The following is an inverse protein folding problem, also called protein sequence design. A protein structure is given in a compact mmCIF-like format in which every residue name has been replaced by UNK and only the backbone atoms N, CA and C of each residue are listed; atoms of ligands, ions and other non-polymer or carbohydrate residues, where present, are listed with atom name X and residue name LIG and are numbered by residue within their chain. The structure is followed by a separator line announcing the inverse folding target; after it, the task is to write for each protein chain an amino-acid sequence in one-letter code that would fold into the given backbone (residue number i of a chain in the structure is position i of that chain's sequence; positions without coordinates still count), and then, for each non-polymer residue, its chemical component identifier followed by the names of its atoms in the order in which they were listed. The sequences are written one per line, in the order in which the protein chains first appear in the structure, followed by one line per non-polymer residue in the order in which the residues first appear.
data_IF_669992378045
#
_entry.id   IF_669992378045
#
_cell.length_a   1.000
_cell.length_b   1.000
_cell.length_c   1.000
_cell.angle_alpha   90.00
_cell.angle_beta   90.00
_cell.angle_gamma   90.00
#
_symmetry.space_group_name_H-M   'P 1'
#
loop_
_entity.id
_entity.type
_entity.pdbx_description
1 polymer ?
#
# COMPACT_ATOMS: atom_id res chain seq x y z
N UNK A 1 42.93 48.89 56.16
CA UNK A 1 42.26 48.59 54.85
C UNK A 1 41.14 48.46 54.96
N UNK A 2 40.37 49.16 54.51
CA UNK A 2 39.25 49.15 54.64
C UNK A 2 38.81 48.26 53.01
N UNK A 3 38.31 47.10 52.91
CA UNK A 3 37.19 46.11 51.97
C UNK A 3 35.88 47.43 51.74
N UNK A 4 36.47 47.43 50.68
CA UNK A 4 34.53 48.51 49.60
C UNK A 4 34.17 46.97 48.88
N UNK A 5 33.10 46.26 49.51
CA UNK A 5 32.41 45.91 48.54
C UNK A 5 31.48 46.17 47.76
N UNK A 6 31.36 45.10 47.06
CA UNK A 6 31.01 45.60 45.42
C UNK A 6 29.79 45.90 45.49
N UNK A 7 29.43 47.30 44.66
CA UNK A 7 27.63 47.61 44.99
C UNK A 7 26.92 46.57 44.18
N UNK A 8 25.65 46.61 45.47
CA UNK A 8 24.48 45.71 45.29
C UNK A 8 23.94 46.17 44.25
N UNK A 9 23.99 45.34 43.13
CA UNK A 9 23.17 45.72 41.75
C UNK A 9 21.30 45.70 42.63
N UNK A 10 20.26 46.74 42.32
CA UNK A 10 19.50 46.46 42.70
C UNK A 10 18.88 45.61 42.22
N UNK A 11 17.91 45.09 42.80
CA UNK A 11 16.89 43.33 42.14
C UNK A 11 15.75 44.55 41.66
N UNK A 12 15.60 43.55 40.16
CA UNK A 12 14.66 44.21 39.13
C UNK A 12 13.98 44.38 39.84
N UNK A 13 12.66 45.17 40.14
CA UNK A 13 11.15 44.52 40.60
C UNK A 13 10.29 43.58 39.86
N UNK A 14 9.80 42.94 40.41
CA UNK A 14 8.68 41.76 39.61
C UNK A 14 7.82 42.69 38.58
N UNK A 15 7.57 41.66 37.60
CA UNK A 15 6.67 42.30 36.72
C UNK A 15 5.10 42.38 37.07
N UNK A 16 4.74 43.74 37.01
CA UNK A 16 3.06 43.53 37.48
C UNK A 16 2.55 42.60 36.90
N UNK A 17 1.43 41.97 37.64
CA UNK A 17 0.09 41.22 36.73
C UNK A 17 -0.19 41.90 35.35
N UNK A 18 -0.73 43.18 35.31
CA UNK A 18 -1.02 43.34 33.68
C UNK A 18 0.21 43.31 33.24
N UNK A 19 1.59 43.37 33.16
CA UNK A 19 2.70 43.42 32.51
C UNK A 19 2.72 41.60 32.04
N UNK A 20 2.52 41.10 33.03
CA UNK A 20 2.82 39.19 32.90
C UNK A 20 1.56 39.24 31.59
N UNK A 21 0.25 39.62 31.40
CA UNK A 21 -0.73 39.36 30.91
C UNK A 21 -0.40 39.72 29.52
N UNK A 22 -0.08 41.06 29.21
CA UNK A 22 0.41 41.57 27.87
C UNK A 22 1.25 41.16 27.15
N UNK A 23 2.46 40.21 28.09
CA UNK A 23 3.58 39.20 27.54
C UNK A 23 2.76 37.88 27.00
N UNK A 24 1.76 37.49 28.12
CA UNK A 24 1.38 35.92 27.48
C UNK A 24 0.87 36.27 26.77
N UNK A 25 -0.64 37.27 26.53
CA UNK A 25 -1.16 37.25 25.36
C UNK A 25 -0.39 37.63 24.23
N UNK A 26 0.68 38.09 24.07
CA UNK A 26 1.40 38.41 22.73
C UNK A 26 2.29 37.17 22.53
N UNK A 27 2.81 36.40 23.33
CA UNK A 27 3.13 34.78 23.07
C UNK A 27 2.14 33.98 22.36
N UNK A 28 0.91 34.55 23.10
CA UNK A 28 -0.61 33.64 22.55
C UNK A 28 -0.45 33.77 21.17
N UNK A 29 -0.60 35.22 20.86
CA UNK A 29 -1.17 36.18 19.03
C UNK A 29 0.48 35.34 18.46
N UNK A 30 1.25 35.30 18.25
CA UNK A 30 2.64 34.88 17.98
C UNK A 30 2.59 33.17 17.53
N UNK A 31 2.05 32.24 18.96
CA UNK A 31 1.32 30.92 18.63
C UNK A 31 0.51 30.63 17.96
N UNK A 32 -0.89 31.36 17.91
CA UNK A 32 -1.51 31.48 17.07
C UNK A 32 -1.11 31.53 15.44
N UNK A 33 -0.31 32.84 15.13
CA UNK A 33 0.21 33.06 13.68
C UNK A 33 1.00 31.97 13.21
N UNK A 34 1.58 31.48 13.94
CA UNK A 34 2.50 30.24 13.30
C UNK A 34 1.71 29.00 13.43
N UNK A 35 0.54 28.68 14.60
CA UNK A 35 -0.36 27.39 13.76
C UNK A 35 -1.30 27.89 13.05
N UNK A 36 -1.50 29.15 12.98
CA UNK A 36 -2.24 29.28 11.23
C UNK A 36 -1.78 29.62 10.55
N UNK A 37 -0.08 29.98 9.93
CA UNK A 37 0.83 29.61 8.95
C UNK A 37 0.56 28.34 9.10
N UNK A 38 0.97 27.50 9.64
CA UNK A 38 0.90 26.11 9.36
C UNK A 38 -0.04 25.42 8.80
N UNK A 39 -1.24 25.55 9.15
CA UNK A 39 -2.97 24.96 9.23
C UNK A 39 -2.44 25.48 7.16
N UNK A 40 -2.89 26.66 7.03
CA UNK A 40 -2.84 27.37 5.97
C UNK A 40 -1.83 26.40 4.73
N UNK A 41 -0.27 26.88 5.54
CA UNK A 41 0.75 26.35 4.20
C UNK A 41 0.84 24.83 4.19
N UNK A 42 0.15 23.78 5.20
CA UNK A 42 -0.25 22.33 5.13
C UNK A 42 -1.61 22.20 4.18
N UNK A 43 -2.31 23.02 3.83
CA UNK A 43 -3.17 22.52 3.63
C UNK A 43 -4.49 22.23 3.94
N UNK A 44 -4.39 22.55 5.41
CA UNK A 44 -5.33 22.01 6.40
C UNK A 44 -6.92 22.59 6.49
N UNK A 45 -6.55 24.04 5.82
CA UNK A 45 -7.66 25.09 5.40
C UNK A 45 -8.18 24.56 4.28
N UNK A 46 -7.89 23.76 3.27
CA UNK A 46 -7.94 24.19 2.23
C UNK A 46 -9.25 22.73 2.26
N UNK A 47 -10.27 23.14 1.48
CA UNK A 47 -11.81 22.04 1.54
C UNK A 47 -11.66 21.49 0.56
N UNK A 48 -11.30 21.82 -0.75
CA UNK A 48 -10.52 20.48 -2.02
C UNK A 48 -9.48 20.23 -1.83
N UNK A 49 -8.69 19.75 -0.89
CA UNK A 49 -7.40 18.61 -0.34
C UNK A 49 -8.05 17.64 -0.30
N UNK A 50 -7.53 16.86 -0.87
CA UNK A 50 -7.61 15.49 -0.96
C UNK A 50 -6.94 14.69 0.24
N UNK A 51 -7.87 14.76 0.72
CA UNK A 51 -7.10 13.78 2.36
C UNK A 51 -7.47 12.16 2.36
N UNK A 52 -6.62 11.33 3.12
CA UNK A 52 -6.93 9.94 3.62
C UNK A 52 -8.24 9.73 3.96
N UNK A 53 -8.97 10.04 4.67
CA UNK A 53 -10.08 9.84 5.28
C UNK A 53 -11.43 10.32 3.85
N UNK A 54 -10.79 11.43 2.76
CA UNK A 54 -11.85 11.46 1.97
C UNK A 54 -11.64 10.66 1.09
N UNK A 55 -10.58 9.76 0.80
CA UNK A 55 -9.79 8.57 -0.02
C UNK A 55 -10.92 7.65 0.73
N UNK A 56 -10.88 6.78 1.52
CA UNK A 56 -11.07 6.07 2.09
C UNK A 56 -12.66 6.07 2.66
N UNK A 57 -13.27 7.00 2.85
CA UNK A 57 -14.81 7.46 2.84
C UNK A 57 -15.42 7.10 1.27
N UNK A 58 -14.46 7.94 0.11
CA UNK A 58 -15.06 6.98 -1.00
C UNK A 58 -15.30 5.39 -1.36
N UNK A 59 -14.18 4.99 -1.17
CA UNK A 59 -14.28 3.23 -0.70
C UNK A 59 -15.22 2.81 -0.19
N UNK A 60 -15.68 3.07 1.01
CA UNK A 60 -16.57 2.79 1.79
C UNK A 60 -17.97 3.37 0.85
N UNK A 61 -18.33 4.51 0.56
CA UNK A 61 -19.11 4.69 -0.08
C UNK A 61 -19.58 3.81 -1.36
N UNK A 62 -18.40 3.58 -1.84
CA UNK A 62 -18.58 2.75 -3.13
C UNK A 62 -18.92 0.88 -2.77
N UNK A 63 -17.84 0.38 -2.00
CA UNK A 63 -18.55 -0.83 -1.62
C UNK A 63 -19.46 -1.51 -0.19
N UNK A 64 -19.77 0.02 0.63
CA UNK A 64 -20.50 -0.67 1.71
C UNK A 64 -19.37 -0.75 2.83
N UNK A 65 -19.79 -0.50 3.99
CA UNK A 65 -19.08 -0.69 5.21
C UNK A 65 -19.08 -1.91 5.29
N UNK A 66 -17.94 -2.83 5.81
CA UNK A 66 -17.78 -4.28 6.26
C UNK A 66 -17.31 -4.19 7.19
N UNK A 67 -17.49 -4.16 8.87
CA UNK A 67 -16.82 -3.96 9.81
C UNK A 67 -15.51 -4.82 10.39
N UNK A 68 -14.84 -4.82 10.10
CA UNK A 68 -13.18 -5.48 10.67
C UNK A 68 -12.58 -5.95 9.45
N UNK A 69 -13.79 -5.80 8.10
CA UNK A 69 -12.63 -5.84 7.16
C UNK A 69 -11.95 -4.64 6.31
N UNK A 70 -11.05 -4.96 5.27
CA UNK A 70 -10.21 -3.48 4.47
C UNK A 70 -11.17 -3.57 4.00
N UNK A 71 -11.57 -1.42 3.69
CA UNK A 71 -12.57 -1.23 2.71
C UNK A 71 -12.06 -1.48 1.50
N UNK A 72 -10.63 -1.42 1.19
CA UNK A 72 -10.48 -2.26 -0.21
C UNK A 72 -9.90 -3.61 -0.14
N UNK A 73 -9.64 -4.04 -1.17
CA UNK A 73 -9.51 -5.81 -0.82
C UNK A 73 -9.50 -6.71 0.45
N UNK A 74 -10.75 -6.54 0.58
CA UNK A 74 -11.77 -7.19 1.56
C UNK A 74 -11.86 -8.73 1.73
N UNK A 75 -12.03 -9.22 0.45
CA UNK A 75 -11.80 -10.38 0.48
C UNK A 75 -10.28 -10.96 0.11
N UNK A 76 -9.88 -11.96 0.76
CA UNK A 76 -8.53 -12.37 1.12
C UNK A 76 -8.31 -14.12 2.00
N UNK A 77 -7.17 -14.30 1.92
CA UNK A 77 -6.80 -15.16 2.36
C UNK A 77 -5.06 -15.07 3.37
N UNK A 78 -4.90 -15.14 4.44
CA UNK A 78 -3.26 -15.27 4.95
C UNK A 78 -2.62 -16.01 4.45
N UNK A 79 -1.05 -15.88 4.38
CA UNK A 79 -0.48 -17.12 3.65
C UNK A 79 1.08 -16.90 4.56
N UNK A 80 1.51 -17.89 5.16
CA UNK A 80 3.02 -17.57 5.30
C UNK A 80 4.16 -18.45 4.90
N UNK A 81 5.49 -18.21 4.77
CA UNK A 81 6.46 -18.99 4.51
C UNK A 81 7.63 -18.03 4.46
N UNK A 82 8.76 -18.03 3.60
CA UNK A 82 10.14 -17.78 3.87
C UNK A 82 10.21 -16.95 2.59
N UNK A 83 11.29 -15.87 2.69
CA UNK A 83 12.16 -15.49 1.54
C UNK A 83 13.64 -15.54 1.51
N UNK A 84 13.83 -16.71 0.20
CA UNK A 84 15.04 -17.29 0.17
C UNK A 84 15.89 -15.64 -0.89
N UNK A 85 16.82 -14.93 -0.61
CA UNK A 85 17.47 -13.82 -1.07
C UNK A 85 18.62 -14.83 -2.08
N UNK A 86 18.67 -14.26 -2.92
CA UNK A 86 20.18 -15.55 -4.53
C UNK A 86 21.43 -14.36 -3.79
N UNK A 87 21.52 -13.18 -3.31
CA UNK A 87 22.78 -12.29 -2.96
C UNK A 87 22.97 -11.70 -4.45
N UNK A 88 21.77 -11.61 -5.46
CA UNK A 88 22.46 -10.87 -6.21
C UNK A 88 22.13 -9.57 -6.57
N UNK A 89 21.05 -9.29 -5.55
CA UNK A 89 20.81 -7.89 -5.82
C UNK A 89 21.39 -7.06 -4.32
N UNK A 90 22.80 -7.56 -3.78
CA UNK A 90 23.34 -6.94 -2.33
C UNK A 90 24.37 -6.26 -3.19
N UNK A 91 24.40 -6.26 -4.86
CA UNK A 91 25.26 -5.43 -5.29
C UNK A 91 25.04 -3.86 -5.34
N UNK A 92 22.76 -3.86 -5.41
CA UNK A 92 22.55 -2.75 -5.65
C UNK A 92 21.73 -2.16 -4.15
N UNK A 93 21.46 -2.95 -3.27
CA UNK A 93 21.31 -2.61 -1.73
C UNK A 93 22.00 -2.74 -1.10
N UNK A 94 21.87 -2.59 0.36
CA UNK A 94 22.23 -2.98 1.71
C UNK A 94 21.29 -3.74 2.26
N UNK A 95 20.32 -3.78 2.15
CA UNK A 95 18.77 -4.68 2.54
C UNK A 95 19.33 -5.93 3.06
N UNK A 96 19.88 -6.57 4.14
CA UNK A 96 19.95 -7.74 4.50
C UNK A 96 19.00 -9.06 3.59
N UNK A 97 17.68 -8.94 3.47
CA UNK A 97 16.85 -9.74 2.65
C UNK A 97 17.28 -10.27 1.78
N UNK A 98 18.12 -9.81 0.67
CA UNK A 98 18.53 -10.10 -0.14
C UNK A 98 19.43 -11.02 -0.61
N UNK A 99 20.39 -11.11 1.07
CA UNK A 99 21.75 -12.39 0.95
C UNK A 99 21.47 -13.24 2.41
N UNK A 100 20.02 -13.08 2.85
CA UNK A 100 19.62 -13.79 3.92
C UNK A 100 18.87 -14.79 3.27
N UNK A 101 19.56 -16.31 3.77
CA UNK A 101 18.74 -17.97 3.05
C UNK A 101 17.49 -17.86 3.38
N UNK A 102 17.27 -17.57 4.85
CA UNK A 102 15.45 -17.79 5.22
C UNK A 102 15.00 -16.69 5.75
N UNK A 103 13.86 -15.62 5.45
CA UNK A 103 13.80 -14.28 6.15
C UNK A 103 12.19 -15.08 6.02
N UNK A 104 11.67 -14.68 7.24
CA UNK A 104 10.06 -15.18 7.34
C UNK A 104 9.08 -13.76 6.67
N UNK A 105 8.18 -14.80 6.38
CA UNK A 105 7.13 -13.89 5.20
C UNK A 105 5.65 -14.27 6.15
N UNK A 106 4.95 -13.19 6.22
CA UNK A 106 3.82 -13.36 6.45
C UNK A 106 2.76 -12.57 5.10
N UNK A 107 2.24 -13.11 4.22
CA UNK A 107 0.98 -12.61 3.29
C UNK A 107 -0.06 -12.40 3.22
N UNK A 108 -0.56 -11.95 2.35
CA UNK A 108 -2.20 -12.01 1.77
C UNK A 108 -2.76 -11.75 0.39
N UNK A 109 -3.10 -12.76 0.05
CA UNK A 109 -3.95 -12.39 -1.39
C UNK A 109 -5.24 -12.20 -1.61
N UNK A 110 -5.93 -11.43 -2.23
CA UNK A 110 -6.92 -10.53 -2.11
C UNK A 110 -7.38 -10.01 -3.74
N UNK A 111 -8.68 -10.12 -3.30
CA UNK A 111 -9.86 -9.33 -4.70
C UNK A 111 -9.82 -7.44 -4.79
N UNK A 112 -9.73 -6.61 -5.45
CA UNK A 112 -9.43 -5.53 -5.50
C UNK A 112 -10.90 -4.98 -5.28
N UNK A 113 -11.75 -5.07 -4.10
CA UNK A 113 -13.07 -4.89 -4.09
C UNK A 113 -13.27 -5.08 -2.50
N UNK A 114 -14.24 -3.53 -2.13
CA UNK A 114 -14.48 -3.64 -0.42
C UNK A 114 -15.50 -4.52 -0.13
N UNK A 115 -15.52 -5.28 -1.01
CA UNK A 115 -16.77 -6.80 -0.54
C UNK A 115 -16.32 -7.69 -0.32
N UNK A 116 -16.57 -8.32 0.63
CA UNK A 116 -15.64 -9.38 1.46
C UNK A 116 -16.20 -10.54 1.01
N UNK A 117 -17.55 -10.82 0.75
CA UNK A 117 -18.43 -11.54 -0.37
C UNK A 117 -18.63 -11.70 -1.69
N UNK A 118 -17.57 -10.71 -2.07
CA UNK A 118 -17.31 -11.00 -3.83
C UNK A 118 -17.07 -12.46 -4.34
N UNK A 119 -18.03 -12.52 -5.73
CA UNK A 119 -17.08 -13.62 -6.09
C UNK A 119 -16.03 -13.93 -6.91
N UNK A 120 -15.07 -14.51 -6.66
CA UNK A 120 -13.85 -14.73 -6.97
C UNK A 120 -13.63 -14.17 -8.85
N UNK A 121 -14.79 -14.51 -9.42
CA UNK A 121 -15.10 -13.87 -10.78
C UNK A 121 -15.41 -12.49 -11.30
N UNK A 122 -16.14 -11.63 -9.86
CA UNK A 122 -16.04 -10.10 -9.85
C UNK A 122 -15.49 -9.46 -10.45
N UNK A 123 -14.09 -9.70 -10.20
CA UNK A 123 -13.34 -8.77 -11.11
C UNK A 123 -11.76 -9.38 -11.60
N UNK A 124 -11.18 -9.31 -12.89
CA UNK A 124 -9.70 -10.31 -12.92
C UNK A 124 -8.90 -9.68 -12.31
N UNK A 125 -8.54 -8.93 -11.75
CA UNK A 125 -7.62 -8.21 -11.02
C UNK A 125 -7.36 -9.29 -9.52
N UNK A 126 -6.27 -9.89 -9.09
CA UNK A 126 -5.37 -10.53 -8.06
C UNK A 126 -4.65 -9.73 -7.04
N UNK A 127 -4.55 -9.17 -6.23
CA UNK A 127 -3.56 -8.89 -5.22
C UNK A 127 -2.75 -9.72 -4.27
N UNK A 128 -1.37 -9.53 -4.08
CA UNK A 128 -0.50 -10.10 -3.39
C UNK A 128 0.11 -9.28 -2.32
N UNK A 129 0.35 -9.24 -0.81
CA UNK A 129 0.64 -8.29 0.10
C UNK A 129 2.08 -9.06 0.50
N UNK A 130 2.72 -8.60 1.20
CA UNK A 130 4.38 -9.47 1.88
C UNK A 130 4.77 -9.01 3.05
N UNK A 131 4.65 -9.46 3.86
CA UNK A 131 5.25 -8.34 4.87
C UNK A 131 7.23 -9.77 4.90
N UNK A 132 8.30 -8.91 4.64
CA UNK A 132 9.32 -9.81 5.09
C UNK A 132 9.49 -8.85 6.68
N UNK A 133 10.16 -10.32 7.76
CA UNK A 133 10.68 -9.41 8.83
C UNK A 133 11.91 -9.88 8.79
N UNK A 134 13.11 -8.85 8.50
CA UNK A 134 14.74 -9.32 8.99
C UNK A 134 14.91 -9.36 10.13
N UNK A 135 16.01 -10.42 10.40
CA UNK A 135 16.89 -10.92 11.50
C UNK A 135 17.09 -9.19 12.49
N UNK A 136 17.49 -7.98 12.21
CA UNK A 136 17.72 -6.93 12.60
C UNK A 136 15.99 -6.16 13.08
N UNK A 137 15.28 -7.09 12.71
CA UNK A 137 13.22 -6.42 13.02
C UNK A 137 13.45 -5.19 11.88
N UNK A 138 14.03 -4.89 10.95
CA UNK A 138 13.13 -4.08 10.34
C UNK A 138 12.28 -4.89 9.29
N UNK A 139 11.32 -4.13 8.42
CA UNK A 139 10.27 -4.59 7.88
C UNK A 139 10.56 -4.18 6.34
N UNK A 140 10.13 -4.94 5.41
CA UNK A 140 10.16 -4.90 4.30
C UNK A 140 8.74 -5.09 4.08
N UNK A 141 6.97 -4.30 3.45
CA UNK A 141 6.15 -4.20 2.98
C UNK A 141 5.94 -3.89 1.82
N UNK A 142 5.28 -5.14 1.37
CA UNK A 142 4.70 -4.56 -0.13
C UNK A 142 3.49 -5.00 -0.30
N UNK A 143 2.90 -3.79 -1.35
CA UNK A 143 1.32 -4.69 -1.77
C UNK A 143 1.37 -4.22 -3.54
N UNK A 144 1.19 -5.95 -4.30
CA UNK A 144 1.00 -5.94 -5.42
C UNK A 144 0.15 -6.30 -5.73
N UNK A 145 0.00 -6.15 -7.60
CA UNK A 145 -1.12 -6.60 -8.59
C UNK A 145 -0.96 -7.49 -9.28
N UNK A 146 -1.79 -8.36 -9.97
CA UNK A 146 -1.33 -9.13 -11.32
C UNK A 146 -1.61 -7.54 -12.74
N UNK A 147 -2.11 -6.97 -12.50
CA UNK A 147 -2.20 -5.74 -13.24
C UNK A 147 -0.50 -5.17 -13.61
N UNK A 148 -0.18 -4.73 -14.74
CA UNK A 148 1.36 -4.30 -14.96
C UNK A 148 1.53 -2.91 -14.99
N UNK A 149 0.66 -2.11 -14.49
CA UNK A 149 -0.02 -0.54 -14.63
C UNK A 149 -0.68 -0.50 -13.13
N UNK A 150 -1.01 0.64 -12.90
CA UNK A 150 -2.22 1.28 -12.41
C UNK A 150 -2.68 2.07 -13.13
N UNK A 151 -4.24 2.20 -13.28
CA UNK A 151 -5.18 3.33 -13.24
C UNK A 151 -4.95 4.31 -13.73
N UNK A 152 -4.14 5.17 -12.90
CA UNK A 152 -4.07 6.65 -13.15
C UNK A 152 -2.65 6.28 -12.85
N UNK A 153 -2.19 8.19 -12.28
CA UNK A 153 -0.76 8.30 -12.13
C UNK A 153 -0.52 9.27 -10.83
N UNK A 154 -1.85 9.73 -10.12
CA UNK A 154 -2.20 10.44 -8.91
C UNK A 154 -3.23 9.98 -7.92
N UNK A 155 -3.04 10.85 -7.00
CA UNK A 155 -3.91 10.20 -5.89
C UNK A 155 -5.31 10.96 -6.09
N UNK A 156 -5.18 12.02 -6.97
CA UNK A 156 -6.62 13.32 -7.21
C UNK A 156 -7.32 12.66 -8.73
N UNK A 157 -6.46 11.98 -9.49
CA UNK A 157 -6.83 11.34 -10.54
C UNK A 157 -7.86 9.35 -10.20
N UNK A 158 -7.16 8.91 -9.13
CA UNK A 158 -7.67 7.91 -8.50
C UNK A 158 -8.95 8.17 -7.91
N UNK A 159 -9.44 9.29 -6.90
CA UNK A 159 -10.52 9.90 -6.33
C UNK A 159 -11.38 10.09 -7.31
N UNK A 160 -11.02 11.34 -8.51
CA UNK A 160 -12.61 10.79 -9.05
C UNK A 160 -12.39 9.76 -9.96
N UNK A 161 -11.54 8.42 -10.14
CA UNK A 161 -11.82 7.66 -11.07
C UNK A 161 -13.19 6.68 -9.93
N UNK A 162 -12.58 6.91 -8.41
CA UNK A 162 -13.60 6.10 -7.28
C UNK A 162 -15.11 7.25 -7.52
N UNK A 163 -15.06 8.17 -7.67
CA UNK A 163 -15.99 9.27 -7.94
C UNK A 163 -17.05 8.54 -8.82
N UNK A 164 -16.30 8.15 -10.21
CA UNK A 164 -16.86 8.19 -11.62
C UNK A 164 -17.71 6.98 -11.16
N UNK A 165 -17.11 5.55 -10.38
CA UNK A 165 -17.52 4.81 -10.38
C UNK A 165 -18.35 4.28 -9.22
N UNK A 166 -18.55 5.56 -8.74
CA UNK A 166 -19.74 5.50 -7.31
C UNK A 166 -21.00 5.17 -7.78
N UNK A 167 -21.92 3.98 -6.40
CA UNK A 167 -23.07 4.12 -7.52
C UNK A 167 -24.38 4.58 -6.70
N UNK A 168 -25.09 5.15 -8.03
CA UNK A 168 -26.10 5.83 -7.70
C UNK A 168 -27.36 5.18 -6.36
N UNK A 169 -27.49 6.14 -5.43
CA UNK A 169 -28.69 5.46 -4.03
C UNK A 169 -30.10 5.20 -4.88
N UNK A 170 -30.28 5.54 -5.95
CA UNK A 170 -31.24 5.18 -6.45
C UNK A 170 -31.54 3.51 -7.15
N UNK A 171 -30.43 3.36 -8.03
CA UNK A 171 -29.61 2.30 -9.23
C UNK A 171 -28.87 1.39 -8.70
N UNK A 172 -28.07 1.50 -7.54
CA UNK A 172 -27.06 0.72 -7.49
C UNK A 172 -25.89 1.22 -8.08
N UNK A 173 -25.85 1.76 -9.05
CA UNK A 173 -24.77 1.29 -10.34
C UNK A 173 -24.53 2.74 -10.34
N UNK A 174 -23.15 2.42 -10.92
CA UNK A 174 -22.74 4.17 -11.47
C UNK A 174 -23.50 4.74 -12.64
N UNK A 175 -23.46 6.06 -12.40
CA UNK A 175 -24.44 7.05 -13.39
C UNK A 175 -24.08 6.86 -14.87
N UNK A 176 -25.07 6.68 -15.62
CA UNK A 176 -25.09 6.36 -17.14
C UNK A 176 -23.63 7.45 -17.78
N UNK A 177 -22.32 6.82 -18.26
CA UNK A 177 -21.73 7.36 -18.63
C UNK A 177 -20.41 8.37 -17.74
N UNK A 178 -20.26 8.16 -16.60
CA UNK A 178 -19.41 8.86 -16.20
C UNK A 178 -18.15 7.92 -15.75
N UNK A 179 -17.98 6.73 -15.98
CA UNK A 179 -16.59 6.20 -16.16
C UNK A 179 -16.36 5.57 -17.32
N UNK A 180 -16.78 5.95 -18.81
CA UNK A 180 -16.51 6.38 -19.99
C UNK A 180 -15.88 7.81 -20.16
N UNK A 181 -16.44 8.81 -19.64
CA UNK A 181 -16.11 10.50 -19.35
C UNK A 181 -14.77 10.53 -18.64
N UNK A 182 -14.63 9.61 -17.76
CA UNK A 182 -13.58 9.51 -16.96
C UNK A 182 -12.55 9.22 -17.58
N UNK A 183 -12.44 8.21 -18.00
CA UNK A 183 -11.21 7.94 -18.95
C UNK A 183 -11.24 8.56 -20.44
N UNK A 184 -11.93 9.28 -20.89
CA UNK A 184 -11.71 10.53 -21.82
C UNK A 184 -11.28 11.88 -21.36
N UNK A 185 -11.47 11.72 -20.11
CA UNK A 185 -10.28 12.99 -19.56
C UNK A 185 -8.80 12.71 -18.96
N UNK A 186 -8.94 11.17 -18.80
CA UNK A 186 -7.62 10.76 -18.39
C UNK A 186 -7.03 9.94 -19.25
N UNK A 187 -6.38 10.37 -20.27
CA UNK A 187 -5.63 9.68 -21.51
C UNK A 187 -4.51 9.05 -21.00
N UNK A 188 -4.00 8.53 -19.63
CA UNK A 188 -2.67 7.83 -18.61
C UNK A 188 -3.38 6.94 -18.54
N UNK A 189 -4.83 6.86 -18.69
CA UNK A 189 -5.07 5.22 -18.46
C UNK A 189 -5.33 4.48 -19.41
N UNK A 190 -4.71 4.78 -20.67
CA UNK A 190 -4.62 4.03 -21.94
C UNK A 190 -3.87 2.45 -21.75
N UNK A 191 -3.13 2.20 -21.35
CA UNK A 191 -2.18 1.38 -21.02
C UNK A 191 -2.79 0.38 -19.69
N UNK A 192 -3.35 0.95 -18.76
CA UNK A 192 -4.74 -0.16 -18.50
C UNK A 192 -5.91 -0.56 -18.68
N UNK A 193 -6.44 0.37 -19.96
CA UNK A 193 -7.43 0.48 -20.64
C UNK A 193 -7.20 -1.23 -21.85
N UNK A 194 -6.26 -0.85 -22.46
CA UNK A 194 -5.45 -1.80 -23.34
C UNK A 194 -5.60 -3.74 -22.37
N UNK A 195 -4.75 -3.14 -21.35
CA UNK A 195 -4.50 -4.59 -20.10
C UNK A 195 -6.15 -5.20 -20.16
N UNK A 196 -6.84 -4.32 -19.68
CA UNK A 196 -8.18 -4.73 -19.18
C UNK A 196 -9.14 -5.68 -20.19
N UNK A 197 -8.99 -5.01 -21.92
CA UNK A 197 -9.16 -5.52 -22.97
C UNK A 197 -8.72 -7.62 -22.94
N UNK A 198 -7.80 -7.71 -22.59
CA UNK A 198 -7.41 -9.34 -22.39
C UNK A 198 -7.42 -9.52 -20.71
N UNK A 199 -7.75 -8.97 -20.10
CA UNK A 199 -7.54 -9.90 -18.57
C UNK A 199 -8.84 -10.30 -18.62
N UNK A 200 -8.52 -11.58 -17.88
CA UNK A 200 -9.62 -12.76 -17.37
C UNK A 200 -9.46 -12.99 -15.75
N UNK A 201 -10.67 -13.29 -15.12
CA UNK A 201 -10.61 -13.94 -14.06
C UNK A 201 -9.22 -14.95 -14.04
N UNK A 202 -8.48 -14.71 -13.47
CA UNK A 202 -7.49 -15.95 -12.95
C UNK A 202 -8.30 -17.39 -12.41
N UNK A 203 -7.63 -18.50 -12.82
CA UNK A 203 -8.21 -19.70 -12.29
C UNK A 203 -7.82 -20.10 -11.00
N UNK A 204 -6.17 -19.11 -10.32
CA UNK A 204 -5.84 -19.54 -9.06
C UNK A 204 -4.84 -18.63 -8.91
N UNK A 205 -4.73 -18.21 -7.65
CA UNK A 205 -3.75 -16.74 -7.05
C UNK A 205 -1.82 -17.48 -7.24
N UNK A 206 -2.40 -19.40 -7.04
CA UNK A 206 -0.90 -19.37 -7.36
C UNK A 206 -0.08 -19.64 -8.86
N UNK A 207 -1.08 -18.96 -9.59
CA UNK A 207 -0.35 -18.58 -11.47
C UNK A 207 0.00 -17.58 -11.41
N UNK A 208 -0.55 -16.89 -11.04
CA UNK A 208 -0.60 -15.06 -11.42
C UNK A 208 1.03 -14.93 -10.88
N UNK A 209 1.59 -13.75 -11.85
CA UNK A 209 2.47 -12.95 -11.42
C UNK A 209 2.33 -11.54 -10.74
N UNK A 210 2.65 -10.60 -9.81
CA UNK A 210 2.26 -9.85 -9.15
C UNK A 210 3.06 -8.95 -8.94
N UNK A 211 2.79 -7.75 -9.64
CA UNK A 211 3.91 -6.63 -9.91
C UNK A 211 3.49 -5.47 -8.76
N UNK A 212 4.44 -5.10 -7.85
CA UNK A 212 4.92 -3.93 -6.91
C UNK A 212 4.53 -2.30 -7.48
N UNK A 213 4.39 -2.45 -8.47
CA UNK A 213 3.68 -0.73 -9.56
C UNK A 213 4.51 0.41 -9.52
N UNK A 214 4.22 0.40 -8.46
CA UNK A 214 5.58 1.96 -8.08
C UNK A 214 7.04 1.45 -8.14
N UNK A 215 7.47 2.55 -8.70
CA UNK A 215 8.89 2.40 -8.38
C UNK A 215 9.85 2.31 -7.43
N UNK A 216 10.75 2.01 -6.69
CA UNK A 216 11.57 2.34 -6.11
C UNK A 216 12.58 2.60 -5.72
N UNK A 217 13.71 2.47 -5.34
CA UNK A 217 15.08 3.21 -5.07
C UNK A 217 15.88 2.23 -4.31
N UNK A 218 16.76 1.13 -4.55
CA UNK A 218 17.75 0.65 -4.26
C UNK A 218 19.04 1.04 -3.88
N UNK A 219 19.43 1.21 -2.83
CA UNK A 219 20.73 1.88 -2.12
C UNK A 219 21.33 1.03 -1.51
N UNK A 220 22.84 1.13 -1.90
CA UNK A 220 24.24 0.04 -1.96
C UNK A 220 24.85 0.27 -0.55
N UNK A 221 25.77 -0.44 0.07
CA UNK A 221 26.44 0.32 1.16
C UNK A 221 27.39 1.79 0.65
N UNK A 222 27.74 2.20 -0.54
CA UNK A 222 28.07 3.31 -1.02
C UNK A 222 27.31 4.34 -1.40
N UNK A 223 26.23 4.17 -1.01
CA UNK A 223 24.88 5.38 -0.76
C UNK A 223 24.15 5.38 -2.21
N UNK A 224 24.82 4.75 -3.56
CA UNK A 224 24.49 4.68 -4.96
C UNK A 224 23.11 4.18 -4.87
N UNK A 225 22.14 5.35 -5.73
CA UNK A 225 21.03 4.35 -5.96
C UNK A 225 20.65 4.15 -7.26
N UNK A 226 20.05 3.01 -7.13
CA UNK A 226 18.71 2.47 -8.88
C UNK A 226 17.61 2.13 -8.43
N UNK A 227 16.86 2.76 -9.49
CA UNK A 227 15.51 2.76 -9.89
C UNK A 227 15.11 1.34 -9.68
N UNK A 228 14.23 0.82 -9.06
CA UNK A 228 13.72 -0.58 -9.82
C UNK A 228 12.32 -0.53 -9.69
N UNK A 229 11.48 -1.46 -10.04
CA UNK A 229 10.39 -2.15 -10.02
C UNK A 229 10.26 -3.82 -9.77
N UNK A 230 9.54 -4.07 -8.67
CA UNK A 230 9.85 -5.38 -8.33
C UNK A 230 8.36 -5.95 -8.79
N UNK A 231 8.21 -7.20 -9.01
CA UNK A 231 7.39 -8.55 -8.85
C UNK A 231 7.48 -9.43 -8.45
N UNK A 232 6.88 -10.55 -8.66
CA UNK A 232 6.61 -12.04 -8.36
C UNK A 232 6.13 -12.98 -9.40
N UNK A 233 7.28 -14.11 -9.75
CA UNK A 233 6.96 -14.35 -11.00
C UNK A 233 6.74 -16.48 -10.71
N UNK A 234 5.75 -16.47 -10.92
CA UNK A 234 5.24 -18.27 -9.98
C UNK A 234 6.39 -18.95 -10.69
N UNK A 235 6.98 -20.06 -10.19
CA UNK A 235 8.04 -20.91 -10.75
C UNK A 235 7.56 -22.59 -11.11
N UNK A 236 6.07 -22.23 -10.54
CA UNK A 236 5.48 -23.66 -10.82
C UNK A 236 3.86 -23.07 -11.75
N UNK A 237 3.39 -23.59 -12.93
CA UNK A 237 2.77 -22.99 -13.74
C UNK A 237 1.54 -24.03 -14.27
N UNK A 238 1.83 -25.15 -13.27
CA UNK A 238 0.52 -25.95 -13.47
C UNK A 238 -1.14 -25.49 -13.03
N UNK A 239 -1.94 -25.53 -14.21
CA UNK A 239 -3.12 -24.87 -14.29
C UNK A 239 -4.22 -26.16 -14.01
N UNK A 240 -4.40 -25.75 -12.37
CA UNK A 240 -5.17 -26.60 -11.96
C UNK A 240 -6.65 -26.72 -12.64
N UNK A 241 -7.61 -27.79 -12.94
CA UNK A 241 -8.62 -28.05 -13.06
C UNK A 241 -9.69 -26.63 -13.24
N UNK A 242 -10.22 -26.51 -14.13
CA UNK A 242 -11.37 -25.09 -14.48
C UNK A 242 -12.13 -25.19 -13.28
N UNK A 243 -12.32 -23.81 -12.51
CA UNK A 243 -13.29 -23.52 -11.51
C UNK A 243 -14.88 -24.19 -11.94
N UNK A 244 -15.24 -25.03 -11.34
CA UNK A 244 -17.30 -25.29 -11.21
C UNK A 244 -17.84 -24.30 -11.60
N UNK A 245 -18.46 -24.00 -12.31
CA UNK A 245 -19.97 -22.80 -12.40
C UNK A 245 -20.78 -23.25 -11.16
N UNK A 246 -20.36 -21.59 -10.68
CA UNK A 246 -21.64 -21.68 -9.85
C UNK A 246 -20.53 -21.37 -8.11
N UNK A 247 -19.44 -21.55 -7.94
CA UNK A 247 -18.33 -21.45 -6.92
C UNK A 247 -17.83 -19.90 -7.01
N UNK A 248 -18.26 -19.61 -5.69
CA UNK A 248 -17.84 -18.09 -5.50
C UNK A 248 -16.55 -17.46 -4.79
N UNK A 249 -15.84 -19.08 -4.25
CA UNK A 249 -14.47 -19.05 -3.55
C UNK A 249 -13.89 -20.00 -3.81
N UNK A 250 -13.74 -20.05 -5.42
CA UNK A 250 -13.13 -21.66 -5.76
C UNK A 250 -11.30 -21.03 -5.73
N UNK A 251 -10.71 -19.61 -5.49
CA UNK A 251 -9.85 -19.12 -5.53
C UNK A 251 -9.36 -19.66 -4.33
N UNK A 252 -10.11 -19.57 -3.16
CA UNK A 252 -9.68 -19.94 -1.85
C UNK A 252 -9.25 -22.05 -1.34
N UNK A 253 -10.62 -22.74 -1.97
CA UNK A 253 -10.35 -23.66 -2.49
C UNK A 253 -9.02 -24.25 -3.06
N UNK A 254 -8.51 -23.99 -4.47
CA UNK A 254 -7.76 -24.21 -4.92
C UNK A 254 -6.10 -23.72 -4.15
N UNK A 255 -6.01 -22.79 -3.61
CA UNK A 255 -5.22 -22.42 -3.05
C UNK A 255 -4.73 -23.03 -1.82
N UNK A 256 -5.89 -23.83 -0.65
CA UNK A 256 -5.72 -24.93 0.00
C UNK A 256 -5.28 -25.87 -0.66
N UNK A 257 -5.74 -26.50 -1.73
CA UNK A 257 -5.54 -27.51 -1.92
C UNK A 257 -4.10 -27.70 -2.82
N UNK A 258 -3.41 -27.00 -3.27
CA UNK A 258 -2.00 -26.99 -3.91
C UNK A 258 -0.76 -26.76 -2.60
N UNK A 259 -1.36 -25.93 -1.39
CA UNK A 259 -0.83 -25.91 -0.18
C UNK A 259 -0.49 -27.37 0.58
N UNK A 260 -1.47 -28.14 0.59
CA UNK A 260 -1.73 -29.29 1.07
C UNK A 260 -1.07 -30.15 0.09
N UNK A 261 -0.47 -30.21 -0.67
CA UNK A 261 0.37 -30.87 -2.10
C UNK A 261 1.50 -30.70 -1.96
N UNK A 262 1.81 -29.60 -1.00
CA UNK A 262 3.62 -28.63 -0.81
C UNK A 262 3.52 -27.22 -1.19
N UNK A 263 4.63 -26.86 -0.78
CA UNK A 263 4.69 -25.05 -0.57
C UNK A 263 5.07 -24.71 -2.13
N UNK A 264 4.12 -23.58 -2.17
CA UNK A 264 4.07 -22.71 -3.52
C UNK A 264 5.35 -21.81 -4.06
N UNK A 265 5.75 -21.05 -4.78
CA UNK A 265 7.03 -20.89 -5.34
C UNK A 265 7.02 -19.33 -5.92
N UNK A 266 7.23 -18.40 -5.86
CA UNK A 266 7.68 -17.26 -6.68
C UNK A 266 9.49 -17.09 -7.51
N UNK A 267 9.66 -16.73 -7.74
CA UNK A 267 11.09 -15.31 -7.99
C UNK A 267 10.46 -14.22 -8.03
N UNK A 268 11.12 -13.57 -7.29
CA UNK A 268 11.36 -12.01 -6.92
C UNK A 268 12.20 -11.97 -7.64
N UNK A 269 11.91 -10.64 -8.93
CA UNK A 269 12.16 -9.96 -9.69
C UNK A 269 12.34 -8.27 -9.72
N UNK A 270 13.36 -8.20 -9.68
CA UNK A 270 13.59 -6.40 -9.81
C UNK A 270 14.62 -6.17 -11.29
N UNK A 271 12.80 -5.37 -11.91
CA UNK A 271 13.31 -4.85 -13.30
C UNK A 271 14.11 -3.09 -12.86
N UNK A 272 15.30 -3.29 -13.56
CA UNK A 272 16.44 -1.88 -13.55
C UNK A 272 15.67 -0.83 -14.05
N UNK A 273 15.23 -0.04 -13.77
CA UNK A 273 14.81 1.49 -14.66
C UNK A 273 16.69 1.98 -15.63
N UNK A 274 16.41 2.56 -16.55
CA UNK A 274 17.19 2.99 -17.41
C UNK A 274 16.58 4.64 -17.39
N UNK A 275 17.97 5.64 -17.98
CA UNK A 275 17.74 6.76 -17.46
C UNK A 275 16.13 7.05 -18.68
N UNK A 276 15.48 8.16 -18.25
CA UNK A 276 14.17 8.71 -18.92
C UNK A 276 13.01 7.75 -18.55
N UNK A 277 13.26 6.89 -17.57
CA UNK A 277 11.92 5.97 -17.18
C UNK A 277 11.31 6.54 -16.41
N UNK A 278 10.04 6.63 -16.47
CA UNK A 278 8.96 6.87 -15.83
C UNK A 278 9.14 6.84 -14.08
N UNK A 279 9.59 7.23 -13.06
CA UNK A 279 9.39 6.50 -11.54
C UNK A 279 9.09 7.10 -10.54
N UNK A 280 7.92 7.73 -11.16
CA UNK A 280 7.31 8.66 -10.14
C UNK A 280 5.77 8.53 -10.60
N UNK A 281 5.69 7.48 -12.17
CA UNK A 281 4.14 7.25 -12.64
C UNK A 281 3.45 5.84 -12.63
N UNK A 282 3.28 5.57 -11.81
CA UNK A 282 2.55 4.03 -11.51
C UNK A 282 1.39 3.54 -13.26
N UNK A 283 0.97 4.50 -13.36
CA UNK A 283 0.33 4.48 -15.28
C UNK A 283 1.01 4.44 -16.45
N UNK A 284 2.78 4.15 -15.90
CA UNK A 284 3.22 3.94 -17.20
C UNK A 284 4.06 2.98 -16.80
N UNK A 285 4.15 2.07 -18.05
CA UNK A 285 4.84 0.73 -18.03
C UNK A 285 6.31 1.26 -18.44
N UNK A 286 7.21 0.72 -18.05
CA UNK A 286 8.50 0.57 -18.51
C UNK A 286 8.71 -0.06 -20.02
N UNK A 287 9.78 0.50 -20.96
CA UNK A 287 9.97 -0.41 -21.74
C UNK A 287 10.45 -2.04 -21.99
N UNK A 288 10.13 -2.88 -22.88
CA UNK A 288 10.21 -4.06 -22.63
C UNK A 288 11.97 -4.28 -22.69
N UNK A 289 12.66 -5.54 -22.05
CA UNK A 289 13.91 -5.96 -22.66
C UNK A 289 14.96 -5.13 -21.26
N UNK A 290 14.19 -4.30 -20.62
CA UNK A 290 14.98 -3.72 -18.86
C UNK A 290 15.84 -4.71 -18.40
N UNK A 291 16.94 -4.56 -18.00
CA UNK A 291 17.58 -5.25 -16.76
C UNK A 291 16.81 -6.19 -15.95
N UNK A 292 17.05 -7.37 -15.76
CA UNK A 292 15.85 -7.99 -14.60
C UNK A 292 16.97 -8.78 -13.42
N UNK A 293 17.10 -8.83 -12.42
CA UNK A 293 17.75 -9.38 -11.36
C UNK A 293 16.69 -10.39 -10.88
N UNK A 294 17.18 -11.48 -10.52
CA UNK A 294 16.39 -12.39 -9.74
C UNK A 294 16.76 -12.27 -8.10
N UNK A 295 16.21 -11.77 -7.25
CA UNK A 295 16.42 -11.36 -6.03
C UNK A 295 16.21 -12.25 -5.21
N UNK A 296 15.62 -13.36 -5.76
CA UNK A 296 15.18 -14.48 -4.68
C UNK A 296 14.54 -15.18 -4.63
N UNK A 297 13.82 -16.15 -4.18
CA UNK A 297 12.39 -17.29 -4.07
C UNK A 297 11.92 -16.55 -3.14
N UNK A 298 10.40 -16.63 -3.13
CA UNK A 298 9.29 -16.62 -2.14
C UNK A 298 9.04 -17.81 -2.12
N UNK A 299 8.40 -18.73 -1.25
CA UNK A 299 8.49 -19.68 -0.59
C UNK A 299 6.96 -19.67 0.32
N UNK A 300 5.80 -20.09 -0.42
CA UNK A 300 4.61 -20.21 0.31
C UNK A 300 4.09 -21.41 1.18
N UNK A 301 4.23 -21.60 2.32
CA UNK A 301 4.21 -23.02 2.93
C UNK A 301 2.96 -23.32 3.81
N UNK A 302 1.80 -22.64 4.19
CA UNK A 302 0.81 -22.27 4.61
C UNK A 302 -0.42 -21.24 4.16
N UNK A 303 -1.53 -21.48 4.11
CA UNK A 303 -2.93 -20.68 4.24
C UNK A 303 -3.64 -20.98 5.21
N UNK A 304 -4.50 -19.45 5.84
CA UNK A 304 -5.64 -19.69 6.62
C UNK A 304 -6.48 -18.38 6.33
N UNK A 305 -7.45 -18.95 7.08
CA UNK A 305 -8.73 -17.74 7.20
C UNK A 305 -8.11 -16.29 7.40
N UNK A 306 -8.42 -15.18 7.00
CA UNK A 306 -7.91 -13.98 7.69
C UNK A 306 -8.39 -13.35 8.81
N UNK A 307 -9.61 -13.77 9.16
CA UNK A 307 -9.99 -12.64 10.31
C UNK A 307 -9.37 -13.62 11.60
N UNK A 308 -8.69 -14.52 11.38
CA UNK A 308 -8.03 -15.49 12.73
C UNK A 308 -6.32 -15.01 11.94
N UNK A 309 -6.20 -15.27 10.91
CA UNK A 309 -4.78 -15.49 10.82
C UNK A 309 -3.87 -14.17 10.68
N UNK A 310 -2.28 -14.49 10.79
CA UNK A 310 -1.61 -13.67 11.06
C UNK A 310 -1.17 -12.24 10.52
N UNK A 311 -2.32 -12.50 8.93
CA UNK A 311 -2.12 -11.21 8.16
C UNK A 311 -3.35 -10.01 8.44
N UNK A 312 -3.92 -10.67 9.25
CA UNK A 312 -5.22 -9.64 10.03
C UNK A 312 -5.04 -8.29 10.27
N UNK A 313 -3.71 -8.14 11.46
CA UNK A 313 -3.21 -6.84 12.00
C UNK A 313 -2.04 -6.23 11.14
N UNK A 314 -2.21 -6.66 10.03
CA UNK A 314 -0.80 -5.94 8.92
C UNK A 314 -1.79 -5.03 8.19
N UNK A 315 -1.22 -4.41 8.13
CA UNK A 315 -1.41 -2.98 6.94
C UNK A 315 -0.83 -3.01 6.37
N UNK A 316 0.28 -3.36 5.71
CA UNK A 316 0.94 -4.03 4.40
C UNK A 316 1.41 -2.17 3.63
N UNK A 317 1.71 -1.18 4.22
CA UNK A 317 2.10 -0.32 4.13
C UNK A 317 3.43 -0.32 3.01
N UNK A 318 3.37 0.40 1.67
CA UNK A 318 4.81 -0.24 0.70
C UNK A 318 6.30 0.82 1.20
N UNK A 319 5.28 1.92 2.09
CA UNK A 319 6.72 2.77 2.78
C UNK A 319 7.11 2.28 4.00
N UNK A 320 6.66 1.16 4.48
CA UNK A 320 7.87 0.60 5.42
C UNK A 320 8.30 -0.40 4.80
N UNK A 321 9.94 0.48 4.85
CA UNK A 321 11.27 -0.15 4.08
C UNK A 321 12.27 -0.22 4.95
N UNK A 322 13.10 -1.58 4.83
CA UNK A 322 14.35 -1.66 5.42
C UNK A 322 15.31 -0.42 5.00
N UNK A 323 16.18 -0.58 5.58
CA UNK A 323 17.65 0.30 5.48
C UNK A 323 18.22 -0.05 4.15
N UNK A 324 18.44 0.37 2.93
CA UNK A 324 19.37 0.15 1.44
C UNK A 324 17.80 -0.18 0.23
N UNK A 325 16.64 0.40 1.17
CA UNK A 325 15.19 0.43 0.10
C UNK A 325 14.59 2.00 0.44
N UNK A 326 14.65 3.00 -0.72
CA UNK A 326 13.94 3.95 -0.52
C UNK A 326 12.41 3.89 -1.23
N UNK A 327 11.84 4.52 -1.17
CA UNK A 327 10.29 5.43 -1.81
C UNK A 327 10.78 6.28 -3.04
N UNK A 328 10.23 6.41 -4.00
CA UNK A 328 10.51 7.14 -5.15
C UNK A 328 9.60 8.24 -4.81
N UNK A 329 9.49 9.22 -5.80
CA UNK A 329 8.46 10.54 -5.61
C UNK A 329 7.06 10.36 -6.46
N UNK A 330 7.21 9.29 -6.83
CA UNK A 330 5.57 8.64 -6.79
C UNK A 330 4.52 9.08 -6.02
N UNK A 331 3.60 9.90 -6.44
CA UNK A 331 2.79 10.27 -5.33
C UNK A 331 1.52 9.43 -4.83
N UNK A 332 1.54 8.37 -5.79
CA UNK A 332 0.86 7.46 -5.04
C UNK A 332 1.22 6.31 -4.04
N UNK A 333 2.48 6.61 -3.64
CA UNK A 333 3.09 6.13 -2.76
C UNK A 333 2.69 6.17 -1.38
N UNK A 334 2.52 7.65 -1.21
CA UNK A 334 2.79 8.51 0.11
C UNK A 334 0.93 8.47 0.51
N UNK A 335 0.40 8.61 -0.53
CA UNK A 335 -1.26 8.47 -0.20
C UNK A 335 -1.08 7.17 -0.04
N UNK A 336 -0.82 6.29 -0.65
CA UNK A 336 -1.42 4.34 -0.43
C UNK A 336 -0.92 4.73 1.28
N UNK A 337 0.19 4.98 1.58
CA UNK A 337 0.45 4.85 2.90
C UNK A 337 -0.32 5.49 4.41
N UNK A 338 -0.81 6.97 3.58
CA UNK A 338 -2.05 7.15 4.87
C UNK A 338 -3.24 6.66 4.35
N UNK A 339 -3.67 6.13 3.30
CA UNK A 339 -4.99 5.80 3.50
C UNK A 339 -4.41 3.86 3.69
N UNK A 340 -3.68 3.55 3.59
CA UNK A 340 -3.18 2.21 4.46
C UNK A 340 -3.58 2.08 6.12
N UNK A 341 -2.77 3.60 6.52
CA UNK A 341 -3.09 3.86 7.83
C UNK A 341 -4.11 4.32 8.45
N UNK A 342 -5.24 5.16 7.19
CA UNK A 342 -6.44 5.29 8.05
C UNK A 342 -7.88 3.93 7.59
N UNK A 343 -7.57 3.38 6.84
CA UNK A 343 -8.43 2.23 6.67
C UNK A 343 -7.95 1.13 7.77
N UNK A 344 -6.76 1.31 8.38
CA UNK A 344 -6.25 0.28 9.48
C UNK A 344 -6.51 0.95 10.32
N UNK A 345 -6.52 1.71 11.21
CA UNK A 345 -7.15 2.33 12.32
C UNK A 345 -8.70 1.90 12.32
N UNK A 346 -9.47 2.00 11.50
CA UNK A 346 -10.85 1.98 11.79
C UNK A 346 -11.30 0.77 11.73
N UNK A 347 -11.03 -0.79 10.51
CA UNK A 347 -10.94 -2.34 10.77
C UNK A 347 -10.53 -2.30 12.20
N UNK A 348 -9.54 -1.99 12.58
CA UNK A 348 -8.99 -2.78 14.38
C UNK A 348 -9.98 -2.37 15.15
N UNK A 349 -10.87 -0.66 15.13
CA UNK A 349 -11.81 -0.54 16.02
C UNK A 349 -12.86 -1.51 15.87
N UNK A 350 -13.15 -2.23 14.85
CA UNK A 350 -14.42 -2.82 14.46
C UNK A 350 -14.50 -4.35 14.89
N UNK A 351 -13.30 -4.69 14.91
CA UNK A 351 -12.71 -6.56 15.55
C UNK A 351 -13.77 -6.92 16.18
N UNK A 352 -14.35 -6.70 17.16
CA UNK A 352 -15.63 -7.02 18.05
C UNK A 352 -17.02 -7.34 16.86
N UNK A 353 -16.88 -7.20 15.94
CA UNK A 353 -18.21 -6.95 15.02
C UNK A 353 -17.90 -8.12 13.95
N UNK A 354 -17.09 -8.55 14.18
CA UNK A 354 -16.26 -9.62 12.98
C UNK A 354 -18.10 -10.51 13.28
N UNK A 355 -18.15 -11.65 12.12
CA UNK A 355 -18.67 -12.50 12.25
C UNK A 355 -18.00 -13.85 13.06
N UNK A 356 -18.67 -14.65 14.41
CA UNK A 356 -18.09 -15.20 15.36
C UNK A 356 -17.33 -16.50 14.78
N UNK A 357 -18.29 -17.27 13.63
CA UNK A 357 -18.46 -18.07 13.18
C UNK A 357 -18.09 -18.29 11.45
N UNK A 358 -17.21 -18.73 10.89
CA UNK A 358 -17.17 -19.03 9.48
C UNK A 358 -18.27 -18.96 8.33
N UNK A 359 -18.81 -17.84 7.86
CA UNK A 359 -19.89 -17.71 7.06
C UNK A 359 -19.90 -18.83 5.74
N UNK A 360 -21.15 -19.54 5.64
CA UNK A 360 -21.04 -20.47 4.41
C UNK A 360 -20.95 -20.20 3.49
#
# INVERSE_FOLDING_TARGET
MVDQLPPVRPAKPPLSAASVMVRLAGIGGVVALILGGFYYVNGTLDPQRLSPGKLVNALEHNNGVHPGYRRNHAKGLCVAGYFQGSGAAQALSSAQVFGTERTPVVGRFALPSGNPYAPDSSVPIRSFALSFTQANGQQWRTGMNSMPVFPVGTPEAFYQMLQAGAPEATTGKPAPGAMPAFFAAHPETAAFLQWVKTAKPSASYATESYNGINAFYLVNAAGQRQAVRWGVVPLALDVAAASTPGDADYLQRDLLERLAAGPLKWQLNLTLAEPGDPVNDASKAWPAGRKVVNAGTLVVEKAEAQNQGECRDINYDPLILPSGIEGSDDPLLAARSAAYASSYVRRTGEVDQLPKEPQP
#
